data_IF_484671293932
#
_entry.id   IF_484671293932
#
_cell.length_a   1.000
_cell.length_b   1.000
_cell.length_c   1.000
_cell.angle_alpha   90.00
_cell.angle_beta   90.00
_cell.angle_gamma   90.00
#
_symmetry.space_group_name_H-M   'P 1'
#
loop_
_entity.id
_entity.type
_entity.pdbx_description
1 polymer ?
#
# COMPACT_ATOMS: atom_id res chain seq x y z
N UNK A 1 17.83 13.78 -17.53
CA UNK A 1 16.30 13.42 -17.61
C UNK A 1 15.64 14.58 -16.93
N UNK A 2 15.65 14.65 -15.46
CA UNK A 2 15.15 15.74 -15.03
C UNK A 2 15.06 17.15 -15.53
N UNK A 3 16.34 17.84 -16.30
CA UNK A 3 16.30 19.04 -16.60
C UNK A 3 15.22 19.14 -18.04
N UNK A 4 15.32 18.26 -19.13
CA UNK A 4 15.07 17.98 -20.00
C UNK A 4 13.38 17.93 -19.74
N UNK A 5 12.64 16.83 -18.93
CA UNK A 5 11.07 16.75 -18.31
C UNK A 5 11.10 18.11 -17.98
N UNK A 6 11.49 18.86 -16.78
CA UNK A 6 11.33 20.08 -16.63
C UNK A 6 10.82 21.51 -16.99
N UNK A 7 12.06 20.90 -18.31
CA UNK A 7 12.01 22.32 -19.32
C UNK A 7 10.34 22.63 -19.86
N UNK A 8 9.52 21.22 -20.43
CA UNK A 8 8.09 21.07 -20.69
C UNK A 8 7.42 21.44 -20.09
N UNK A 9 7.54 20.56 -18.97
CA UNK A 9 6.43 20.48 -17.58
C UNK A 9 6.92 21.51 -16.28
N UNK A 10 7.24 22.75 -16.51
CA UNK A 10 7.28 22.80 -15.12
C UNK A 10 6.46 22.77 -14.34
N UNK A 11 5.12 22.92 -14.40
CA UNK A 11 4.98 23.13 -12.81
C UNK A 11 4.78 21.59 -12.24
N UNK A 12 5.13 20.53 -12.72
CA UNK A 12 5.05 19.23 -12.10
C UNK A 12 6.68 18.36 -11.87
N UNK A 13 7.27 18.73 -12.62
CA UNK A 13 8.83 18.61 -12.60
C UNK A 13 10.34 19.70 -12.14
N UNK A 14 10.64 19.90 -10.63
CA UNK A 14 11.43 20.66 -10.30
C UNK A 14 12.48 20.16 -10.30
N UNK A 15 13.86 20.73 -10.72
CA UNK A 15 14.88 19.63 -10.47
C UNK A 15 15.43 20.12 -9.07
N UNK A 16 15.20 21.70 -8.25
CA UNK A 16 15.55 21.90 -6.84
C UNK A 16 14.69 20.76 -5.73
N UNK A 17 13.53 20.07 -6.44
CA UNK A 17 12.90 19.04 -5.32
C UNK A 17 13.76 17.97 -4.92
N UNK A 18 14.69 17.26 -5.84
CA UNK A 18 15.41 16.58 -6.49
C UNK A 18 16.72 16.32 -5.36
N UNK A 19 17.23 17.52 -5.04
CA UNK A 19 18.10 17.93 -4.22
C UNK A 19 17.79 18.13 -2.53
N UNK A 20 18.83 18.41 -1.97
CA UNK A 20 19.15 18.41 -0.73
C UNK A 20 18.89 19.86 -0.11
N UNK A 21 18.74 20.24 0.84
CA UNK A 21 18.35 21.37 1.53
C UNK A 21 19.73 21.96 1.05
N UNK A 22 20.83 21.54 1.09
CA UNK A 22 22.53 22.20 0.50
C UNK A 22 22.49 22.14 -0.84
N UNK A 23 21.85 21.82 -1.64
CA UNK A 23 21.69 21.51 -2.71
C UNK A 23 22.59 20.07 -3.94
N UNK A 24 22.93 19.23 -2.84
CA UNK A 24 23.69 17.83 -3.21
C UNK A 24 22.55 16.73 -3.71
N UNK A 25 23.05 16.08 -5.02
CA UNK A 25 22.53 14.91 -5.25
C UNK A 25 22.82 14.25 -3.77
N UNK A 26 21.71 13.53 -2.90
CA UNK A 26 22.22 12.18 -2.64
C UNK A 26 21.27 11.23 -2.27
N UNK A 27 21.57 10.02 -2.28
CA UNK A 27 20.86 8.97 -2.51
C UNK A 27 20.42 7.80 -1.08
N UNK A 28 21.41 8.53 -0.17
CA UNK A 28 21.18 7.98 1.32
C UNK A 28 19.98 8.67 1.85
N UNK A 29 20.12 8.36 3.61
CA UNK A 29 18.75 8.95 4.09
C UNK A 29 18.80 10.50 4.27
N UNK A 30 19.41 11.34 3.62
CA UNK A 30 19.54 12.78 3.87
C UNK A 30 19.06 13.19 2.42
N UNK A 31 18.88 12.07 1.42
CA UNK A 31 18.12 12.64 0.22
C UNK A 31 16.91 13.24 0.59
N UNK A 32 16.22 13.49 -0.67
CA UNK A 32 15.35 14.50 -0.51
C UNK A 32 13.64 13.23 -0.69
N UNK A 33 12.99 13.98 -0.26
CA UNK A 33 11.70 12.29 -0.06
C UNK A 33 11.29 11.84 -1.81
N UNK A 34 11.50 13.26 -2.96
CA UNK A 34 11.34 13.22 -4.35
C UNK A 34 12.19 12.28 -4.98
N UNK A 35 13.39 12.74 -4.40
CA UNK A 35 14.58 11.35 -5.02
C UNK A 35 14.37 9.71 -4.49
N UNK A 36 13.77 9.61 -3.48
CA UNK A 36 13.80 8.32 -2.60
C UNK A 36 12.41 7.91 -3.52
N UNK A 37 11.17 8.52 -4.10
CA UNK A 37 9.88 8.30 -4.04
C UNK A 37 10.28 8.24 -5.11
N UNK A 38 10.79 8.72 -6.53
CA UNK A 38 11.20 8.85 -7.60
C UNK A 38 11.13 7.77 -8.72
N UNK A 39 10.31 7.37 -9.71
CA UNK A 39 10.54 5.82 -10.25
C UNK A 39 12.15 5.60 -10.58
N UNK A 40 12.50 6.49 -11.01
CA UNK A 40 14.29 5.77 -11.23
C UNK A 40 14.67 5.43 -9.93
N UNK A 41 14.56 6.06 -9.06
CA UNK A 41 15.26 5.26 -7.74
C UNK A 41 14.67 4.00 -6.91
N UNK A 42 12.87 3.64 -7.60
CA UNK A 42 12.52 2.45 -6.89
C UNK A 42 13.07 1.69 -7.91
N UNK A 43 13.02 1.68 -9.72
CA UNK A 43 13.03 0.99 -10.85
C UNK A 43 14.50 0.54 -10.39
N UNK A 44 15.42 1.41 -9.72
CA UNK A 44 17.48 1.05 -9.72
C UNK A 44 17.45 0.54 -8.12
N UNK A 45 17.47 0.93 -7.23
CA UNK A 45 17.24 -0.04 -6.00
C UNK A 45 15.79 -0.99 -5.38
N UNK A 46 15.03 -1.64 -6.35
CA UNK A 46 14.29 -2.75 -5.81
C UNK A 46 15.04 -3.81 -5.42
N UNK A 47 14.18 -4.24 -4.10
CA UNK A 47 15.46 -5.52 -3.31
C UNK A 47 16.73 -5.49 -3.41
N UNK A 48 17.52 -3.69 -4.00
CA UNK A 48 18.90 -4.06 -3.31
C UNK A 48 19.38 -3.67 -1.53
N UNK A 49 18.48 -3.34 -1.11
CA UNK A 49 18.96 -3.43 0.41
C UNK A 49 19.31 -4.33 0.89
N UNK A 50 19.09 -5.64 0.46
CA UNK A 50 18.91 -6.98 1.22
C UNK A 50 20.51 -7.82 0.39
N UNK A 51 21.22 -6.64 -0.72
CA UNK A 51 22.09 -7.34 -1.54
C UNK A 51 23.52 -7.05 -0.64
N UNK A 52 24.58 -7.90 -0.21
CA UNK A 52 25.78 -7.65 -0.20
C UNK A 52 26.72 -7.85 -1.25
N UNK A 53 27.70 -6.60 -1.29
CA UNK A 53 28.39 -7.19 -2.68
C UNK A 53 29.54 -7.63 -2.27
N UNK A 54 30.16 -6.68 -0.61
CA UNK A 54 31.44 -7.05 0.10
C UNK A 54 31.03 -7.37 1.06
N UNK A 55 31.65 -7.94 1.64
CA UNK A 55 31.70 -8.02 2.92
C UNK A 55 31.94 -7.14 4.29
N UNK A 56 33.05 -6.10 3.71
CA UNK A 56 33.22 -4.92 4.46
C UNK A 56 32.55 -4.02 4.53
N UNK A 57 31.34 -4.16 3.53
CA UNK A 57 30.47 -3.12 3.01
C UNK A 57 29.05 -3.80 4.24
N UNK A 58 28.12 -2.53 4.30
CA UNK A 58 26.54 -2.90 4.72
C UNK A 58 26.01 -3.32 3.47
N UNK A 59 24.77 -3.95 3.79
CA UNK A 59 23.81 -4.78 3.38
C UNK A 59 23.20 -3.26 2.00
N UNK A 60 23.29 -3.38 1.12
CA UNK A 60 22.35 -2.08 0.12
C UNK A 60 23.42 -0.76 0.28
N UNK A 61 24.75 -1.12 0.16
CA UNK A 61 25.73 -0.14 -0.53
C UNK A 61 25.76 -0.32 -1.86
N UNK A 62 25.84 1.28 -2.56
CA UNK A 62 26.27 1.98 -3.78
C UNK A 62 27.50 1.82 -4.21
N UNK A 63 28.15 1.04 -4.87
CA UNK A 63 29.73 1.49 -5.13
C UNK A 63 30.04 2.27 -5.98
N UNK A 64 29.49 2.73 -6.71
CA UNK A 64 29.42 3.90 -7.64
C UNK A 64 29.15 5.17 -6.94
N UNK A 65 28.26 5.36 -6.03
CA UNK A 65 28.11 6.61 -5.24
C UNK A 65 28.77 6.66 -4.09
N UNK A 66 29.30 5.68 -3.62
CA UNK A 66 30.01 5.52 -2.08
C UNK A 66 28.92 5.57 -0.55
N UNK A 67 27.74 5.17 -0.73
CA UNK A 67 26.65 6.03 0.04
C UNK A 67 25.85 4.96 0.33
N UNK A 68 25.17 4.75 1.26
CA UNK A 68 23.96 3.41 1.74
C UNK A 68 23.00 3.95 1.31
N UNK A 69 22.40 3.28 0.75
CA UNK A 69 20.68 3.95 0.09
C UNK A 69 19.43 4.09 1.45
N UNK A 70 19.02 5.13 0.88
CA UNK A 70 18.39 6.08 2.26
C UNK A 70 17.07 5.08 2.64
N UNK A 71 16.63 4.48 1.50
CA UNK A 71 14.84 3.68 1.22
C UNK A 71 15.37 2.34 1.03
N UNK A 72 15.59 1.14 2.08
CA UNK A 72 15.87 -0.13 1.38
C UNK A 72 14.38 -1.50 1.37
N UNK A 73 13.01 -0.88 2.12
CA UNK A 73 12.12 -1.31 1.91
C UNK A 73 11.43 -0.24 0.87
N UNK A 74 10.67 -0.78 -0.29
CA UNK A 74 9.66 -0.68 -0.74
C UNK A 74 9.13 -1.43 -2.38
N UNK A 75 8.41 -1.70 -2.09
CA UNK A 75 7.02 -2.46 -2.89
C UNK A 75 6.92 -1.85 -4.84
N UNK A 76 6.83 -2.20 -5.42
CA UNK A 76 6.32 -1.27 -6.72
C UNK A 76 4.84 -1.97 -7.13
N UNK A 77 3.57 -0.76 -7.28
CA UNK A 77 2.32 -1.15 -7.19
C UNK A 77 2.19 -1.76 -8.49
N UNK A 78 2.66 -1.17 -10.14
CA UNK A 78 2.21 -1.06 -10.99
C UNK A 78 3.26 -1.74 -11.83
N UNK A 79 4.60 -2.29 -11.25
CA UNK A 79 5.46 -2.68 -11.90
C UNK A 79 5.99 -4.27 -11.57
N UNK A 80 6.32 -4.92 -12.49
CA UNK A 80 7.33 -6.28 -11.49
C UNK A 80 8.56 -6.13 -12.24
N UNK A 81 9.20 -6.91 -11.70
CA UNK A 81 10.68 -7.39 -11.76
C UNK A 81 10.56 -8.27 -12.82
N UNK A 82 10.99 -8.44 -14.47
CA UNK A 82 10.53 -9.13 -15.17
C UNK A 82 12.53 -9.81 -15.48
N UNK A 83 13.06 -9.70 -15.20
CA UNK A 83 14.80 -9.89 -15.29
C UNK A 83 15.62 -8.77 -14.65
N UNK A 84 16.40 -9.03 -13.93
CA UNK A 84 17.83 -9.39 -13.40
C UNK A 84 18.83 -9.77 -13.98
N UNK A 85 19.94 -8.73 -14.61
CA UNK A 85 21.20 -9.74 -14.62
C UNK A 85 22.04 -10.08 -13.72
N UNK A 86 22.63 -11.20 -13.93
CA UNK A 86 23.52 -11.74 -12.80
C UNK A 86 24.68 -10.79 -12.01
N UNK A 87 25.27 -9.49 -12.66
CA UNK A 87 25.97 -8.82 -12.08
C UNK A 87 25.06 -7.08 -11.18
N UNK A 88 23.44 -7.12 -11.65
CA UNK A 88 22.52 -5.95 -11.79
C UNK A 88 23.30 -4.96 -12.46
N UNK A 89 23.81 -5.18 -13.99
CA UNK A 89 24.03 -3.72 -14.36
C UNK A 89 22.53 -3.31 -15.32
N UNK A 90 21.73 -4.59 -15.22
CA UNK A 90 20.41 -4.73 -16.22
C UNK A 90 19.36 -5.02 -15.54
N UNK A 91 18.49 -4.24 -15.52
CA UNK A 91 17.25 -4.68 -14.53
C UNK A 91 15.88 -4.56 -15.44
N UNK A 92 15.08 -5.40 -15.90
CA UNK A 92 13.68 -5.44 -17.01
C UNK A 92 13.01 -5.37 -16.30
N UNK A 93 11.99 -4.43 -16.03
CA UNK A 93 10.59 -4.17 -15.47
C UNK A 93 9.29 -4.38 -16.45
N UNK A 94 8.44 -5.06 -16.38
CA UNK A 94 7.20 -5.26 -16.96
C UNK A 94 6.07 -4.37 -15.92
N UNK A 95 5.38 -3.92 -17.12
CA UNK A 95 4.08 -3.13 -16.55
C UNK A 95 3.04 -3.93 -16.14
N UNK A 96 2.28 -4.00 -14.93
CA UNK A 96 1.32 -4.53 -15.01
C UNK A 96 -0.02 -4.17 -15.53
N UNK A 97 -1.11 -4.77 -15.62
CA UNK A 97 -1.96 -4.43 -16.43
C UNK A 97 -2.74 -3.88 -15.69
N UNK A 98 -3.67 -2.90 -15.92
CA UNK A 98 -4.48 -1.69 -14.95
C UNK A 98 -5.78 -3.05 -14.09
N UNK A 99 -5.49 -2.79 -13.01
CA UNK A 99 -6.55 -3.37 -11.72
C UNK A 99 -7.88 -3.38 -12.61
N UNK A 100 -8.57 -4.69 -12.52
CA UNK A 100 -10.08 -4.96 -13.23
C UNK A 100 -11.00 -4.46 -12.20
N UNK A 101 -10.51 -3.98 -10.17
CA UNK A 101 -11.65 -4.24 -9.44
C UNK A 101 -11.37 -2.48 -8.98
N UNK A 102 -12.22 -1.39 -8.88
CA UNK A 102 -12.11 -0.17 -8.36
C UNK A 102 -11.58 -0.75 -6.68
N UNK A 103 -10.08 0.04 -6.58
CA UNK A 103 -10.20 0.36 -5.36
C UNK A 103 -10.84 1.00 -4.00
N UNK A 104 -11.87 0.14 -3.60
CA UNK A 104 -12.54 0.76 -2.17
C UNK A 104 -11.44 1.16 -1.29
N UNK A 105 -11.35 2.87 -0.81
CA UNK A 105 -10.10 3.10 -0.09
C UNK A 105 -10.64 3.16 1.35
N UNK A 106 -12.18 2.75 1.57
CA UNK A 106 -13.21 2.60 3.11
C UNK A 106 -14.16 1.33 2.61
N UNK A 107 -13.83 0.64 3.98
CA UNK A 107 -14.61 -0.36 4.12
C UNK A 107 -16.15 0.57 4.41
N UNK A 108 -16.71 0.46 3.30
CA UNK A 108 -18.00 1.24 3.88
C UNK A 108 -19.39 0.77 4.68
N UNK A 109 -18.58 0.02 4.96
CA UNK A 109 -19.60 -0.89 6.08
C UNK A 109 -19.22 -0.34 7.46
N UNK A 110 -20.10 0.44 7.98
CA UNK A 110 -20.41 1.12 8.93
C UNK A 110 -21.92 0.01 9.41
N UNK A 111 -21.52 -1.18 9.98
CA UNK A 111 -22.56 -1.96 10.35
C UNK A 111 -22.99 -1.49 11.99
N UNK A 112 -24.56 -0.29 11.34
CA UNK A 112 -24.71 0.17 12.91
C UNK A 112 -25.62 -0.58 13.62
N UNK A 113 -25.07 -1.35 14.44
CA UNK A 113 -25.30 -2.11 15.41
C UNK A 113 -26.69 -1.99 15.91
N UNK A 114 -27.99 -1.67 15.14
CA UNK A 114 -29.06 -1.04 16.45
C UNK A 114 -28.96 -2.44 17.45
N UNK A 115 -28.88 -2.39 18.64
CA UNK A 115 -29.31 -3.26 19.29
C UNK A 115 -30.65 -3.68 19.63
N UNK A 116 -30.73 -5.01 19.29
CA UNK A 116 -31.91 -5.30 19.18
C UNK A 116 -33.09 -5.15 20.97
N UNK A 117 -33.88 -3.84 20.39
CA UNK A 117 -34.76 -4.60 21.79
C UNK A 117 -35.40 -5.12 21.80
N UNK A 118 -35.56 -6.06 22.88
CA UNK A 118 -36.61 -7.27 22.91
C UNK A 118 -37.45 -6.35 23.41
N UNK A 119 -38.78 -6.28 22.12
CA UNK A 119 -39.91 -6.05 22.68
C UNK A 119 -40.70 -7.16 23.66
N UNK A 120 -41.03 -6.10 24.78
CA UNK A 120 -41.58 -6.83 25.70
C UNK A 120 -43.16 -7.37 25.81
N UNK A 121 -43.79 -7.20 23.96
CA UNK A 121 -45.30 -7.55 23.94
C UNK A 121 -45.70 -7.46 22.79
N UNK A 122 -44.52 -8.59 21.95
CA UNK A 122 -45.28 -8.84 20.97
C UNK A 122 -46.05 -10.70 21.27
N UNK A 123 -47.53 -10.44 21.35
CA UNK A 123 -48.13 -11.43 21.25
C UNK A 123 -48.93 -12.07 20.16
N UNK A 124 -48.06 -12.05 18.90
CA UNK A 124 -48.12 -12.45 17.35
C UNK A 124 -47.53 -14.21 17.70
N UNK A 125 -48.37 -14.89 17.63
CA UNK A 125 -48.29 -16.32 17.98
C UNK A 125 -48.78 -17.11 18.63
N UNK A 126 -49.65 -16.73 19.79
CA UNK A 126 -50.54 -17.29 20.85
C UNK A 126 -51.82 -17.48 20.21
N UNK A 127 -51.80 -18.75 19.88
CA UNK A 127 -53.24 -19.83 19.71
C UNK A 127 -54.08 -19.58 20.97
N UNK A 128 -55.18 -19.05 21.10
CA UNK A 128 -56.03 -19.04 22.02
C UNK A 128 -57.07 -20.45 22.26
N UNK A 129 -56.19 -20.94 23.09
CA UNK A 129 -57.37 -22.44 23.65
C UNK A 129 -58.63 -21.76 24.15
N UNK A 130 -59.36 -22.46 23.81
CA UNK A 130 -60.81 -21.95 24.35
C UNK A 130 -61.09 -22.99 25.90
N UNK A 131 -61.77 -22.46 26.74
CA UNK A 131 -61.71 -23.27 27.90
C UNK A 131 -63.38 -23.51 27.69
N UNK A 132 -62.89 -24.64 27.56
CA UNK A 132 -64.29 -25.71 27.67
C UNK A 132 -64.73 -25.98 29.42
N UNK A 133 -65.97 -25.41 29.93
CA UNK A 133 -66.59 -25.40 30.67
C UNK A 133 -67.57 -26.27 29.98
N UNK A 134 -68.06 -27.83 30.86
CA UNK A 134 -68.83 -28.68 30.73
C UNK A 134 -68.99 -29.97 32.07
N UNK A 135 -69.62 -29.01 33.25
CA UNK A 135 -70.13 -30.15 34.34
C UNK A 135 -70.42 -31.41 34.19
N UNK A 136 -70.25 -32.42 34.96
CA UNK A 136 -70.83 -33.52 34.84
C UNK A 136 -70.67 -34.26 36.40
N UNK A 137 -71.37 -34.08 36.96
CA UNK A 137 -71.97 -34.77 38.55
C UNK A 137 -71.58 -36.57 38.39
N UNK A 138 -71.61 -36.66 39.14
CA UNK A 138 -71.38 -38.27 39.48
C UNK A 138 -72.04 -38.99 40.90
N UNK A 139 -72.63 -39.53 41.40
CA UNK A 139 -73.37 -40.26 42.36
C UNK A 139 -72.21 -40.96 43.35
#
# INVERSE_FOLDING_TARGET
>A
MVRIGGGEHRSEIRERDFLTSTGDYRIDRSASQTMLNSLMYKLSYYRFGEVRFDMRTPPGFDRTRGSEIGRKNFELDYLEEAYTSRHWLVRIYRVLPPENLPHLSHTRRRIHRRPSGKSSSSRRGRLNIPSKRSSITFS
#
